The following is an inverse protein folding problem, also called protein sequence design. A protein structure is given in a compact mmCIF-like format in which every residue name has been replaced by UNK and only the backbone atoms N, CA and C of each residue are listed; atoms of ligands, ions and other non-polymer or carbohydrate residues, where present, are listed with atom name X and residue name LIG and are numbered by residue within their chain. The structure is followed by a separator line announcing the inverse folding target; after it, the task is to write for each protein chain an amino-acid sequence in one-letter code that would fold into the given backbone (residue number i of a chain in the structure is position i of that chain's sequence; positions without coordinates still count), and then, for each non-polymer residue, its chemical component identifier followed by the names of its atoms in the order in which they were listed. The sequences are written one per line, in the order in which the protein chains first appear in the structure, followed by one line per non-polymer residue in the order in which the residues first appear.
data_IF_063625962983
#
_entry.id   IF_063625962983
#
_cell.length_a   1.000
_cell.length_b   1.000
_cell.length_c   1.000
_cell.angle_alpha   90.00
_cell.angle_beta   90.00
_cell.angle_gamma   90.00
#
_symmetry.space_group_name_H-M   'P 1'
#
loop_
_entity.id
_entity.type
_entity.pdbx_description
1 polymer ?
#
# COMPACT_ATOMS: atom_id res chain seq x y z
N UNK A 1 8.66 -5.98 4.33
CA UNK A 1 7.91 -6.53 3.37
C UNK A 1 6.68 -5.80 3.01
N UNK A 2 6.19 -5.98 1.68
CA UNK A 2 5.39 -5.42 0.80
C UNK A 2 4.44 -6.26 1.08
N UNK A 3 2.81 -6.22 1.54
CA UNK A 3 1.43 -6.45 1.94
C UNK A 3 0.66 -6.11 0.72
N UNK A 4 0.27 -6.44 0.05
CA UNK A 4 -1.08 -6.51 -0.41
C UNK A 4 -2.15 -7.09 -0.43
N UNK A 5 -3.68 -6.99 0.12
CA UNK A 5 -4.40 -8.08 0.36
C UNK A 5 -4.89 -8.64 -1.17
N UNK A 6 -5.80 -9.83 -1.42
CA UNK A 6 -5.61 -10.81 -2.51
C UNK A 6 -7.08 -10.13 -2.99
N UNK A 7 -7.33 -10.36 -4.37
CA UNK A 7 -8.64 -10.15 -4.60
C UNK A 7 -10.20 -10.71 -3.77
N UNK A 8 -10.02 -11.96 -3.42
CA UNK A 8 -10.66 -13.10 -2.86
C UNK A 8 -10.90 -12.33 -1.34
N UNK A 9 -9.97 -11.86 -0.77
CA UNK A 9 -10.34 -10.99 0.63
C UNK A 9 -10.82 -9.60 0.13
N UNK A 10 -10.72 -9.09 -0.74
CA UNK A 10 -11.50 -7.86 -1.62
C UNK A 10 -12.35 -8.11 -1.42
N UNK A 11 -13.52 -8.35 -0.52
CA UNK A 11 -15.19 -7.36 -0.35
C UNK A 11 -14.74 -5.92 -0.62
N UNK A 12 -14.18 -5.24 -1.80
CA UNK A 12 -13.82 -4.16 -2.27
C UNK A 12 -15.09 -3.53 -2.31
N UNK A 13 -16.15 -4.20 -2.16
CA UNK A 13 -17.80 -3.34 -2.66
C UNK A 13 -17.76 -2.16 -1.46
N UNK A 14 -17.13 -2.81 0.29
CA UNK A 14 -17.92 -1.56 1.23
C UNK A 14 -16.35 -0.48 1.22
N UNK A 15 -15.03 -1.18 1.08
CA UNK A 15 -14.39 -0.02 1.20
C UNK A 15 -14.13 1.09 -0.23
N UNK A 16 -14.72 0.81 -1.36
CA UNK A 16 -14.86 1.60 -2.58
C UNK A 16 -15.80 2.71 -2.45
N UNK A 17 -17.11 1.68 -1.62
CA UNK A 17 -18.24 2.57 -1.58
C UNK A 17 -18.17 3.89 -0.05
N UNK A 18 -17.47 3.63 0.21
CA UNK A 18 -17.19 4.60 1.83
C UNK A 18 -15.85 5.88 1.02
N UNK A 19 -15.26 5.04 0.42
CA UNK A 19 -14.38 6.16 -0.53
C UNK A 19 -14.79 7.28 -1.10
N UNK A 20 -15.63 6.69 -1.87
CA UNK A 20 -16.54 7.36 -3.62
C UNK A 20 -17.56 8.95 -2.87
N UNK A 21 -17.74 8.78 -1.45
CA UNK A 21 -18.69 9.99 -0.79
C UNK A 21 -17.87 10.98 -0.16
N UNK A 22 -16.78 11.47 -0.07
CA UNK A 22 -15.90 11.94 0.58
C UNK A 22 -15.10 12.89 0.49
N UNK A 23 -14.93 13.18 -1.32
CA UNK A 23 -14.47 13.91 -1.82
C UNK A 23 -12.18 13.71 -1.76
N UNK A 24 -11.96 13.07 -1.18
CA UNK A 24 -10.53 12.44 -0.78
C UNK A 24 -10.11 11.25 -0.41
N UNK A 25 -9.12 10.80 -0.20
CA UNK A 25 -9.20 9.15 -0.28
C UNK A 25 -8.50 8.95 1.62
N UNK A 26 -8.58 7.88 1.88
CA UNK A 26 -8.20 7.60 3.08
C UNK A 26 -6.88 6.70 3.06
N UNK A 27 -5.48 6.62 3.58
CA UNK A 27 -4.23 6.12 4.07
C UNK A 27 -4.84 5.46 4.97
N UNK A 28 -4.85 4.08 4.87
CA UNK A 28 -5.30 2.60 5.79
C UNK A 28 -3.58 1.99 6.16
N UNK A 29 -3.04 2.18 7.34
CA UNK A 29 -2.22 2.00 8.37
C UNK A 29 -2.44 0.42 8.92
N UNK A 30 -1.74 -0.38 8.47
CA UNK A 30 -1.97 -2.01 9.87
C UNK A 30 -0.56 -1.91 10.73
N UNK A 31 -0.58 -2.00 11.36
CA UNK A 31 0.78 -2.34 12.34
C UNK A 31 0.87 -3.62 12.41
N UNK A 32 2.11 -4.42 11.86
CA UNK A 32 2.34 -6.06 11.69
C UNK A 32 3.82 -6.04 13.06
N UNK A 33 3.26 -7.07 13.05
CA UNK A 33 4.48 -8.05 14.40
C UNK A 33 5.83 -8.79 13.34
N UNK A 34 6.78 -8.86 13.75
CA UNK A 34 7.62 -9.53 12.68
C UNK A 34 7.45 -10.84 12.62
N UNK A 35 6.74 -11.47 13.54
CA UNK A 35 6.27 -13.00 13.44
C UNK A 35 4.58 -13.34 12.44
N UNK A 36 4.43 -11.79 11.99
CA UNK A 36 2.98 -11.92 11.22
C UNK A 36 3.62 -11.91 9.46
N UNK A 37 4.87 -11.98 9.36
CA UNK A 37 5.79 -11.15 8.03
C UNK A 37 6.50 -12.47 7.57
N UNK A 38 5.31 -13.28 7.10
CA UNK A 38 6.36 -14.37 6.47
C UNK A 38 5.93 -14.34 4.96
N UNK A 39 7.33 -14.63 4.14
CA UNK A 39 6.74 -14.38 2.56
C UNK A 39 5.61 -15.13 2.08
N UNK A 40 4.80 -15.02 1.70
CA UNK A 40 4.38 -15.79 0.40
C UNK A 40 3.54 -14.84 -0.68
N UNK A 41 2.54 -15.60 -1.42
CA UNK A 41 1.86 -15.05 -2.65
C UNK A 41 1.39 -13.17 -2.37
N UNK A 42 1.21 -13.12 -1.01
CA UNK A 42 0.84 -11.71 -1.44
C UNK A 42 1.42 -10.39 -0.37
N UNK A 43 2.71 -11.36 0.04
CA UNK A 43 3.42 -10.55 0.91
C UNK A 43 5.20 -11.46 0.23
N UNK A 44 5.73 -9.96 0.02
CA UNK A 44 7.02 -10.53 -0.38
C UNK A 44 7.70 -9.60 0.26
N UNK A 45 9.52 -10.00 0.54
CA UNK A 45 10.41 -9.24 0.74
C UNK A 45 11.17 -8.42 -0.32
N UNK A 46 11.28 -6.97 0.09
CA UNK A 46 11.86 -5.89 -0.70
C UNK A 46 13.33 -6.01 0.36
N UNK A 47 14.16 -5.99 -0.73
CA UNK A 47 15.60 -5.73 -0.67
C UNK A 47 15.99 -4.13 -1.01
N UNK A 48 16.56 -3.21 -0.18
CA UNK A 48 16.60 -1.96 0.24
C UNK A 48 17.78 -1.60 0.18
N UNK A 49 18.36 -0.54 -0.70
CA UNK A 49 19.67 0.26 -0.36
C UNK A 49 19.23 0.99 0.46
N UNK A 50 19.45 2.07 1.57
CA UNK A 50 19.11 3.52 2.14
C UNK A 50 18.51 4.01 1.77
N UNK A 51 19.22 5.01 0.12
CA UNK A 51 18.88 5.98 -0.54
C UNK A 51 17.42 5.48 -1.21
N UNK A 52 17.81 4.13 -1.41
CA UNK A 52 15.79 3.48 -2.34
C UNK A 52 14.90 3.70 -0.83
N UNK A 53 15.27 3.07 0.27
CA UNK A 53 14.17 3.54 1.59
C UNK A 53 13.78 4.64 1.50
N UNK A 54 14.78 5.91 1.84
CA UNK A 54 14.39 6.95 1.97
C UNK A 54 13.05 7.48 0.97
N UNK A 55 13.29 7.37 -0.46
CA UNK A 55 12.58 7.82 -1.51
C UNK A 55 11.30 6.56 -1.23
N UNK A 56 11.60 5.82 -1.01
CA UNK A 56 9.99 5.17 -0.55
C UNK A 56 8.99 5.36 0.88
N UNK A 57 9.87 6.17 1.79
CA UNK A 57 9.79 6.67 2.90
C UNK A 57 8.87 7.73 2.60
N UNK A 58 9.81 8.93 1.77
CA UNK A 58 9.32 10.49 1.54
C UNK A 58 7.98 10.15 0.58
N UNK A 59 8.06 9.59 -0.37
CA UNK A 59 6.46 9.15 -0.56
C UNK A 59 5.56 8.85 0.33
N UNK A 60 6.02 7.86 0.87
CA UNK A 60 4.78 7.60 1.69
C UNK A 60 4.52 8.15 2.36
N UNK A 61 4.54 9.04 3.11
CA UNK A 61 4.96 10.64 3.52
C UNK A 61 4.01 12.02 3.29
N UNK A 62 4.68 11.90 1.36
CA UNK A 62 3.68 12.70 0.34
C UNK A 62 2.52 12.16 0.07
N UNK A 63 1.77 11.10 1.25
CA UNK A 63 0.30 10.38 0.38
C UNK A 63 -0.17 10.62 1.90
N UNK A 64 0.35 10.98 2.74
CA UNK A 64 -0.66 11.72 3.82
C UNK A 64 -1.32 13.39 3.33
N UNK A 65 -2.27 14.06 4.04
CA UNK A 65 -2.54 15.10 3.71
C UNK A 65 -2.53 15.82 5.12
N UNK A 66 -1.42 16.63 5.19
CA UNK A 66 -0.84 17.79 6.49
C UNK A 66 -2.93 18.30 6.73
N UNK A 67 -2.98 18.44 8.01
CA UNK A 67 -3.80 19.41 8.58
C UNK A 67 -3.05 20.96 8.71
N UNK A 68 -3.73 21.66 9.56
CA UNK A 68 -3.39 23.03 9.66
C UNK A 68 -2.00 23.58 10.55
N UNK A 69 -1.37 21.92 11.05
CA UNK A 69 -0.75 22.37 11.99
C UNK A 69 0.56 21.52 11.21
N UNK A 70 0.08 21.01 9.85
CA UNK A 70 1.44 19.93 9.41
C UNK A 70 1.87 18.76 9.75
N UNK A 71 1.01 18.27 10.41
CA UNK A 71 0.89 16.88 10.88
C UNK A 71 -0.04 16.10 10.00
N UNK A 72 0.01 14.79 10.30
CA UNK A 72 -0.62 13.74 9.53
C UNK A 72 -2.31 13.62 10.43
N UNK A 73 -3.62 13.82 9.55
CA UNK A 73 -4.62 13.77 10.03
C UNK A 73 -5.33 12.51 10.56
N UNK A 74 -5.27 12.07 11.55
CA UNK A 74 -6.08 10.85 12.25
C UNK A 74 -8.05 10.53 11.51
N UNK A 75 -8.11 9.57 11.33
CA UNK A 75 -9.88 9.43 11.22
C UNK A 75 -10.00 8.73 12.53
N UNK A 76 -10.08 9.51 13.51
CA UNK A 76 -10.53 8.58 14.90
C UNK A 76 -12.54 7.45 14.29
N UNK A 77 -11.71 6.57 15.13
CA UNK A 77 -13.47 5.31 14.85
C UNK A 77 -13.64 4.30 13.46
N UNK A 78 -12.46 4.45 12.99
CA UNK A 78 -12.50 4.00 11.90
C UNK A 78 -11.45 2.49 11.78
N UNK A 79 -11.22 1.34 12.54
CA UNK A 79 -10.15 0.48 12.48
C UNK A 79 -11.23 -0.75 12.14
N UNK A 80 -10.28 -1.61 11.66
CA UNK A 80 -11.05 -2.97 11.26
C UNK A 80 -10.73 -3.86 12.16
N UNK A 81 -9.24 -3.61 12.95
CA UNK A 81 -9.29 -4.61 13.80
C UNK A 81 -8.79 -4.43 15.31
N UNK A 82 -8.31 -2.88 15.72
CA UNK A 82 -7.81 -2.29 17.09
C UNK A 82 -6.35 -2.45 16.83
N UNK A 83 -5.69 -3.07 15.92
CA UNK A 83 -3.99 -2.62 15.30
C UNK A 83 -4.07 -2.41 14.11
N UNK A 84 -4.91 -1.10 13.86
CA UNK A 84 -4.72 -0.16 12.28
C UNK A 84 -5.25 0.92 12.67
N UNK A 85 -4.92 1.67 11.90
CA UNK A 85 -5.67 3.17 12.11
C UNK A 85 -5.73 3.62 10.67
N UNK A 86 -6.51 5.24 10.19
CA UNK A 86 -6.77 5.78 9.11
C UNK A 86 -6.50 6.82 9.50
N UNK A 87 -5.67 7.96 8.32
CA UNK A 87 -5.62 8.82 8.24
C UNK A 87 -5.91 9.90 6.42
N UNK A 88 -6.15 10.90 6.64
CA UNK A 88 -6.32 11.90 5.89
C UNK A 88 -5.52 11.61 5.02
N UNK A 89 -5.75 10.94 3.40
CA UNK A 89 -4.71 11.51 1.86
C UNK A 89 -5.19 12.43 1.56
N UNK A 90 -4.03 12.43 0.67
CA UNK A 90 -3.39 13.77 0.12
C UNK A 90 -4.30 13.48 -1.03
N UNK A 91 -4.54 12.35 -2.20
CA UNK A 91 -4.91 12.40 -3.15
C UNK A 91 -6.64 12.24 -3.28
N UNK A 92 -7.19 12.40 -4.46
CA UNK A 92 -8.31 12.23 -4.45
C UNK A 92 -8.37 10.75 -5.29
N UNK A 93 -9.10 9.76 -4.52
CA UNK A 93 -9.59 8.42 -5.58
C UNK A 93 -9.46 8.26 -6.68
N UNK A 94 -9.48 7.98 -7.90
CA UNK A 94 -9.73 7.80 -9.20
C UNK A 94 -9.11 6.38 -9.65
N UNK A 95 -10.13 6.13 -10.97
CA UNK A 95 -9.98 5.20 -11.45
C UNK A 95 -8.73 4.93 -11.97
N UNK A 96 -7.89 5.71 -12.49
CA UNK A 96 -6.46 5.99 -12.38
C UNK A 96 -5.57 6.23 -11.27
N UNK A 97 -6.22 6.48 -9.86
CA UNK A 97 -5.16 6.43 -8.93
C UNK A 97 -6.29 5.49 -7.74
N UNK A 98 -6.05 3.82 -8.35
CA UNK A 98 -6.32 2.66 -6.70
C UNK A 98 -5.24 2.75 -6.07
N UNK A 99 -5.03 2.03 -5.00
CA UNK A 99 -4.11 1.05 -4.12
C UNK A 99 -3.27 0.50 -4.68
N UNK A 100 -3.23 -0.04 -5.74
CA UNK A 100 -2.19 -0.80 -6.57
C UNK A 100 -1.39 -0.22 -7.30
N UNK A 101 -2.46 0.77 -7.81
CA UNK A 101 -1.67 1.91 -8.86
C UNK A 101 -0.57 2.79 -7.95
N UNK A 102 -0.96 2.90 -6.54
CA UNK A 102 -0.33 3.89 -5.39
C UNK A 102 0.94 3.10 -4.85
N UNK A 103 0.74 1.50 -4.70
CA UNK A 103 1.82 0.86 -4.69
C UNK A 103 2.78 1.00 -5.40
N UNK A 104 2.29 0.53 -6.86
CA UNK A 104 3.28 0.30 -7.51
C UNK A 104 3.91 1.72 -7.95
N UNK A 105 3.89 2.61 -7.77
CA UNK A 105 4.27 4.11 -8.25
C UNK A 105 5.51 3.94 -6.86
N UNK A 106 4.62 3.80 -5.61
CA UNK A 106 6.04 3.78 -4.53
C UNK A 106 7.03 2.51 -5.08
N UNK A 107 7.13 1.66 -5.66
CA UNK A 107 8.06 0.46 -5.91
C UNK A 107 9.05 1.12 -7.24
N UNK A 108 8.29 2.21 -8.03
CA UNK A 108 8.80 2.48 -9.18
C UNK A 108 10.17 3.69 -8.64
N UNK A 109 9.79 4.68 -7.64
CA UNK A 109 10.51 5.60 -6.87
C UNK A 109 11.36 5.59 -6.03
N UNK A 110 11.21 3.90 -5.34
CA UNK A 110 11.86 3.31 -4.63
C UNK A 110 13.01 2.58 -5.56
N UNK A 111 13.24 3.11 -6.83
CA UNK A 111 14.17 1.79 -8.07
C UNK A 111 14.00 0.40 -7.80
N UNK A 112 12.88 -0.13 -7.49
CA UNK A 112 12.22 -1.36 -7.14
C UNK A 112 11.39 -1.79 -8.68
N UNK A 113 11.37 -3.32 -8.25
CA UNK A 113 11.05 -3.65 -9.67
C UNK A 113 8.97 -3.48 -9.98
N UNK A 114 8.62 -2.85 -10.81
CA UNK A 114 7.14 -2.12 -10.93
C UNK A 114 6.57 -3.06 -12.33
N UNK A 115 5.53 -2.46 -12.71
CA UNK A 115 4.73 -2.96 -13.59
C UNK A 115 5.05 -1.48 -14.29
N UNK A 116 4.20 -0.85 -15.67
CA UNK A 116 4.47 0.13 -16.16
C UNK A 116 2.91 0.67 -15.33
N UNK A 117 1.85 0.14 -15.50
CA UNK A 117 1.01 0.38 -14.47
C UNK A 117 -0.02 -0.98 -13.98
N UNK A 118 -0.64 -0.59 -13.00
CA UNK A 118 -1.74 -1.80 -12.82
C UNK A 118 -2.65 -1.38 -11.91
N UNK A 119 -4.43 -1.67 -12.14
CA UNK A 119 -4.98 -1.58 -11.25
C UNK A 119 -5.16 -2.69 -9.86
N UNK A 120 -4.39 -3.83 -10.29
CA UNK A 120 -4.83 -5.10 -9.94
C UNK A 120 -3.28 -5.70 -9.07
N UNK A 121 -3.53 -6.86 -8.09
CA UNK A 121 -2.67 -6.92 -6.87
C UNK A 121 -1.81 -7.69 -8.29
N UNK A 122 -1.77 -8.39 -9.03
CA UNK A 122 -1.59 -9.73 -9.57
C UNK A 122 -0.20 -9.19 -10.73
N UNK A 123 -0.71 -7.76 -11.28
CA UNK A 123 0.22 -6.81 -11.56
C UNK A 123 1.51 -6.43 -11.07
N UNK A 124 1.23 -6.50 -10.22
CA UNK A 124 2.41 -6.45 -8.82
C UNK A 124 3.30 -7.15 -8.56
N UNK A 125 2.52 -8.57 -8.02
CA UNK A 125 3.45 -9.46 -7.51
C UNK A 125 4.01 -10.10 -8.72
N UNK A 126 3.82 -10.20 -10.00
CA UNK A 126 4.34 -10.82 -11.33
C UNK A 126 5.74 -10.51 -11.17
N UNK A 127 6.59 -9.46 -10.20
CA UNK A 127 7.64 -8.65 -10.70
C UNK A 127 8.47 -9.88 -9.43
N UNK A 128 7.58 -9.92 -8.42
CA UNK A 128 8.30 -10.29 -7.10
C UNK A 128 8.56 -12.04 -6.79
N UNK A 129 7.45 -12.60 -7.89
CA UNK A 129 6.86 -14.18 -7.69
C UNK A 129 8.12 -14.96 -6.82
N UNK A 130 8.34 -15.86 -5.92
CA UNK A 130 8.92 -16.29 -5.60
C UNK A 130 9.57 -17.23 -6.47
N UNK A 131 10.42 -17.39 -6.96
CA UNK A 131 11.51 -18.46 -7.61
C UNK A 131 11.22 -19.21 -6.75
N UNK A 132 10.42 -20.68 -7.04
CA UNK A 132 10.57 -21.78 -6.49
C UNK A 132 12.56 -21.96 -6.05
N UNK A 133 13.18 -22.89 -5.01
CA UNK A 133 14.21 -22.78 -5.06
C UNK A 133 14.34 -23.80 -6.46
N UNK A 134 15.65 -24.05 -7.13
CA UNK A 134 15.93 -24.62 -8.21
C UNK A 134 15.74 -26.24 -7.13
N UNK A 135 15.10 -26.95 -7.93
CA UNK A 135 14.99 -28.64 -7.53
C UNK A 135 16.92 -28.91 -7.93
N UNK A 136 17.69 -29.25 -6.79
CA UNK A 136 18.66 -29.47 -6.96
C UNK A 136 18.71 -31.26 -7.61
#
# INVERSE_FOLDING_TARGET
FFYIPGWGDLTLPIAFRAAFHLGTSAMHTTFYKASELTPSTTCVRLDLTPAQYARLVAYVQGSFRPGADGLVQYLPGHTYAGHDAFYEGQWAYSFWHTCNTWANNGLKVSGQRAALWTPISGGLFRHYTLREPATK
#
